data_IF_375362765204
#
_entry.id   IF_375362765204
#
_cell.length_a   1.000
_cell.length_b   1.000
_cell.length_c   1.000
_cell.angle_alpha   90.00
_cell.angle_beta   90.00
_cell.angle_gamma   90.00
#
_symmetry.space_group_name_H-M   'P 1'
#
loop_
_entity.id
_entity.type
_entity.pdbx_description
1 polymer ?
#
# COMPACT_ATOMS: atom_id res chain seq x y z
N UNK A 1 -3.39 -14.96 53.96
CA UNK A 1 -2.79 -15.86 53.41
C UNK A 1 -3.10 -17.03 52.17
N UNK A 2 -4.30 -17.76 52.55
CA UNK A 2 -5.02 -18.75 51.55
C UNK A 2 -6.22 -17.67 50.80
N UNK A 3 -6.40 -16.27 51.66
CA UNK A 3 -7.85 -15.83 50.98
C UNK A 3 -7.13 -14.84 49.99
N UNK A 4 -6.01 -14.46 50.30
CA UNK A 4 -5.32 -13.42 49.65
C UNK A 4 -4.57 -13.82 48.06
N UNK A 5 -4.46 -15.55 47.92
CA UNK A 5 -4.26 -15.81 46.88
C UNK A 5 -5.28 -16.37 46.01
N UNK A 6 -6.71 -16.66 46.33
CA UNK A 6 -7.85 -16.34 46.27
C UNK A 6 -8.33 -15.59 44.87
N UNK A 7 -8.03 -14.60 46.09
CA UNK A 7 -8.71 -12.69 45.17
C UNK A 7 -7.26 -12.60 44.08
N UNK A 8 -6.15 -12.84 44.07
CA UNK A 8 -5.51 -12.71 42.93
C UNK A 8 -5.62 -13.44 42.11
N UNK A 9 -5.90 -14.92 42.12
CA UNK A 9 -6.15 -15.35 41.38
C UNK A 9 -7.61 -14.67 40.16
N UNK A 10 -9.04 -14.50 40.65
CA UNK A 10 -10.28 -14.11 40.45
C UNK A 10 -9.82 -13.04 39.70
N UNK A 11 -8.79 -11.83 40.12
CA UNK A 11 -8.41 -10.98 39.47
C UNK A 11 -7.60 -10.65 38.09
N UNK A 12 -6.91 -11.90 38.29
CA UNK A 12 -5.83 -12.38 36.77
C UNK A 12 -7.58 -13.07 35.81
N UNK A 13 -8.50 -13.86 36.32
CA UNK A 13 -9.06 -14.48 35.81
C UNK A 13 -10.20 -13.59 35.13
N UNK A 14 -10.09 -12.66 35.69
CA UNK A 14 -11.33 -10.83 35.20
C UNK A 14 -10.58 -9.98 33.80
N UNK A 15 -9.24 -10.38 34.28
CA UNK A 15 -8.08 -9.58 33.15
C UNK A 15 -7.77 -10.51 32.08
N UNK A 16 -8.40 -11.76 32.10
CA UNK A 16 -8.09 -12.47 31.05
C UNK A 16 -9.48 -12.37 30.23
N UNK A 17 -10.75 -12.42 30.75
CA UNK A 17 -11.72 -12.61 30.03
C UNK A 17 -12.16 -10.99 29.23
N UNK A 18 -11.47 -9.81 30.24
CA UNK A 18 -11.58 -8.58 29.38
C UNK A 18 -10.50 -8.71 27.95
N UNK A 19 -9.88 -9.07 27.80
CA UNK A 19 -8.68 -9.30 26.91
C UNK A 19 -9.21 -10.40 25.28
N UNK A 20 -10.23 -11.35 26.20
CA UNK A 20 -11.01 -12.00 25.44
C UNK A 20 -11.87 -10.92 24.44
N UNK A 21 -12.96 -10.49 25.77
CA UNK A 21 -13.95 -9.26 24.54
C UNK A 21 -13.18 -8.29 24.02
N UNK A 22 -11.90 -7.90 24.09
CA UNK A 22 -11.21 -6.76 23.88
C UNK A 22 -10.81 -7.53 22.16
N UNK A 23 -10.30 -8.50 22.05
CA UNK A 23 -9.78 -9.33 20.86
C UNK A 23 -11.15 -9.79 19.99
N UNK A 24 -12.25 -10.10 20.49
CA UNK A 24 -13.58 -9.98 20.21
C UNK A 24 -13.85 -9.20 19.12
N UNK A 25 -14.15 -7.64 19.88
CA UNK A 25 -14.49 -6.76 19.95
C UNK A 25 -13.73 -6.10 18.30
N UNK A 26 -12.20 -5.98 18.62
CA UNK A 26 -11.38 -5.79 17.38
C UNK A 26 -11.71 -7.05 16.35
N UNK A 27 -11.77 -8.15 15.95
CA UNK A 27 -12.46 -9.14 15.31
C UNK A 27 -13.90 -8.49 14.90
N UNK A 28 -14.73 -8.19 15.42
CA UNK A 28 -16.09 -7.55 15.10
C UNK A 28 -15.86 -6.42 14.35
N UNK A 29 -15.27 -5.33 14.40
CA UNK A 29 -14.63 -4.40 13.50
C UNK A 29 -14.30 -4.61 12.41
N UNK A 30 -12.97 -5.31 12.20
CA UNK A 30 -12.49 -5.94 10.55
C UNK A 30 -13.85 -6.41 9.78
N UNK A 31 -14.40 -7.47 10.82
CA UNK A 31 -14.95 -8.07 9.96
C UNK A 31 -16.54 -7.23 9.36
N UNK A 32 -16.97 -6.32 10.18
CA UNK A 32 -17.70 -4.98 9.64
C UNK A 32 -17.13 -4.12 8.88
N UNK A 33 -15.88 -3.57 8.57
CA UNK A 33 -14.85 -3.27 7.99
C UNK A 33 -14.97 -3.67 6.45
N UNK A 34 -14.76 -5.37 6.18
CA UNK A 34 -14.90 -5.46 5.38
C UNK A 34 -16.51 -6.19 4.91
N UNK A 35 -17.19 -5.99 5.72
CA UNK A 35 -18.89 -6.15 5.09
C UNK A 35 -19.37 -4.59 4.37
N UNK A 36 -18.86 -3.41 5.34
CA UNK A 36 -18.86 -2.62 3.79
C UNK A 36 -18.34 -1.94 2.86
N UNK A 37 -16.60 -2.71 3.10
CA UNK A 37 -16.49 -2.86 1.53
C UNK A 37 -17.20 -3.47 0.71
N UNK A 38 -17.98 -4.40 0.85
CA UNK A 38 -18.63 -5.42 -0.15
C UNK A 38 -20.03 -4.37 -0.63
N UNK A 39 -20.18 -3.78 0.02
CA UNK A 39 -21.87 -3.56 -0.35
C UNK A 39 -21.84 -2.35 -1.95
N UNK A 40 -20.96 -2.37 -2.82
CA UNK A 40 -20.62 -1.77 -4.32
C UNK A 40 -21.12 -3.06 -4.94
N UNK A 41 -22.10 -2.61 -5.44
CA UNK A 41 -22.58 -3.81 -6.67
C UNK A 41 -21.70 -3.83 -7.88
N UNK A 42 -20.16 -4.56 -7.79
CA UNK A 42 -19.34 -4.65 -8.95
C UNK A 42 -19.16 -5.92 -9.63
N UNK A 43 -19.48 -6.23 -10.58
CA UNK A 43 -19.41 -7.64 -11.02
C UNK A 43 -18.60 -8.55 -10.00
N UNK A 44 -18.80 -9.46 -9.77
CA UNK A 44 -17.82 -10.52 -8.92
C UNK A 44 -17.14 -11.07 -9.73
N UNK A 45 -16.07 -11.40 -9.16
CA UNK A 45 -14.90 -12.19 -10.16
C UNK A 45 -14.93 -13.33 -10.75
N UNK A 46 -15.82 -14.16 -9.92
CA UNK A 46 -16.28 -14.98 -11.25
C UNK A 46 -16.42 -14.95 -12.25
N UNK A 47 -17.61 -13.84 -12.85
CA UNK A 47 -18.30 -13.44 -13.89
C UNK A 47 -16.83 -13.29 -14.93
N UNK A 48 -16.14 -12.50 -14.58
CA UNK A 48 -14.80 -12.50 -15.58
C UNK A 48 -13.99 -13.33 -15.78
N UNK A 49 -14.00 -14.30 -14.63
CA UNK A 49 -13.52 -15.81 -14.55
C UNK A 49 -13.70 -17.03 -15.89
N UNK A 50 -15.60 -16.73 -15.22
CA UNK A 50 -16.06 -17.57 -16.53
C UNK A 50 -16.30 -17.38 -17.87
N UNK A 51 -16.13 -16.18 -17.96
CA UNK A 51 -15.56 -15.43 -19.75
C UNK A 51 -14.31 -15.80 -19.82
N UNK A 52 -13.48 -15.91 -19.41
CA UNK A 52 -11.96 -15.99 -19.90
C UNK A 52 -11.51 -17.31 -19.52
N UNK A 53 -12.34 -18.35 -18.58
CA UNK A 53 -12.17 -19.72 -18.89
C UNK A 53 -12.76 -20.38 -20.48
N UNK A 54 -13.58 -19.62 -21.09
CA UNK A 54 -13.61 -20.14 -22.73
C UNK A 54 -12.87 -20.05 -23.74
N UNK A 55 -11.88 -18.88 -23.50
CA UNK A 55 -10.38 -18.59 -24.53
C UNK A 55 -9.33 -19.08 -24.51
N UNK A 56 -9.04 -20.17 -23.77
CA UNK A 56 -7.55 -20.31 -23.20
C UNK A 56 -7.64 -22.04 -23.54
N UNK A 57 -6.80 -22.69 -24.47
CA UNK A 57 -6.04 -23.06 -24.72
C UNK A 57 -5.83 -24.26 -26.34
N UNK A 58 -4.84 -24.60 -27.01
CA UNK A 58 -3.37 -24.82 -26.39
C UNK A 58 -1.95 -24.16 -27.15
N UNK A 59 -0.77 -24.20 -26.73
CA UNK A 59 0.45 -23.61 -26.81
C UNK A 59 0.97 -24.94 -28.00
N UNK A 60 1.68 -24.20 -29.11
CA UNK A 60 2.29 -25.39 -29.88
C UNK A 60 3.56 -24.74 -30.72
N UNK A 61 4.38 -25.12 -29.82
CA UNK A 61 5.76 -24.25 -30.49
C UNK A 61 6.17 -25.06 -31.75
N UNK A 62 6.50 -24.28 -32.81
CA UNK A 62 7.71 -25.25 -34.26
C UNK A 62 6.81 -25.27 -35.76
N UNK A 63 7.86 -24.25 -36.08
CA UNK A 63 8.12 -23.92 -37.63
C UNK A 63 7.21 -24.87 -38.58
N UNK A 64 6.55 -24.36 -39.65
CA UNK A 64 7.27 -24.32 -41.13
C UNK A 64 6.05 -23.93 -41.73
N UNK A 65 5.95 -23.43 -43.13
CA UNK A 65 5.25 -23.18 -44.07
C UNK A 65 3.75 -24.08 -44.46
N UNK A 66 2.77 -23.60 -44.69
CA UNK A 66 1.78 -23.79 -45.85
C UNK A 66 0.29 -23.30 -45.55
N UNK A 67 -0.24 -22.74 -46.97
CA UNK A 67 -1.58 -22.16 -46.64
C UNK A 67 -2.65 -23.38 -46.18
N UNK A 68 -3.50 -22.78 -45.38
CA UNK A 68 -5.16 -23.69 -45.46
C UNK A 68 -6.08 -22.38 -44.91
N UNK A 69 -6.62 -21.71 -46.33
CA UNK A 69 -7.73 -21.05 -45.78
C UNK A 69 -8.54 -22.50 -45.55
N UNK A 70 -9.96 -21.81 -44.50
CA UNK A 70 -11.09 -22.71 -44.48
C UNK A 70 -11.02 -23.47 -43.15
N UNK A 71 -11.83 -23.08 -41.81
CA UNK A 71 -12.63 -23.27 -41.46
C UNK A 71 -12.78 -22.75 -40.16
N UNK A 72 -12.96 -21.27 -39.91
CA UNK A 72 -13.51 -21.37 -38.37
C UNK A 72 -14.34 -19.31 -38.97
N UNK A 73 -14.97 -19.59 -39.95
CA UNK A 73 -15.82 -18.10 -39.96
C UNK A 73 -17.18 -17.93 -39.08
N UNK A 74 -16.46 -16.93 -38.35
CA UNK A 74 -17.51 -16.28 -37.24
C UNK A 74 -16.99 -14.50 -38.01
N UNK A 75 -17.71 -15.11 -39.26
CA UNK A 75 -18.12 -12.94 -40.29
C UNK A 75 -19.16 -12.78 -39.45
N UNK A 76 -18.74 -11.98 -38.73
CA UNK A 76 -19.60 -10.82 -37.68
C UNK A 76 -19.93 -9.86 -38.75
N UNK A 77 -21.00 -10.01 -39.25
CA UNK A 77 -21.02 -9.21 -40.77
C UNK A 77 -21.54 -7.94 -40.14
N UNK A 78 -19.84 -6.80 -39.98
CA UNK A 78 -20.15 -5.41 -39.98
C UNK A 78 -20.89 -4.75 -40.57
N UNK A 79 -22.34 -4.43 -40.19
CA UNK A 79 -22.95 -3.23 -41.15
C UNK A 79 -22.22 -2.61 -41.72
N UNK A 80 -21.60 -2.11 -42.53
CA UNK A 80 -21.05 -0.87 -43.71
C UNK A 80 -22.05 0.37 -43.03
N UNK A 81 -22.18 0.37 -41.61
CA UNK A 81 -22.29 2.05 -41.54
C UNK A 81 -20.95 3.15 -41.96
N UNK A 82 -21.56 3.90 -43.09
CA UNK A 82 -21.01 4.63 -43.64
C UNK A 82 -20.60 6.01 -42.92
N UNK A 83 -19.16 5.25 -42.65
CA UNK A 83 -18.88 6.39 -41.37
C UNK A 83 -18.22 7.59 -41.67
N UNK A 84 -19.43 8.68 -40.99
CA UNK A 84 -19.52 10.02 -41.38
C UNK A 84 -18.32 10.63 -41.86
N UNK A 85 -18.15 11.91 -42.33
CA UNK A 85 -17.42 13.02 -42.18
C UNK A 85 -16.73 13.23 -41.15
N UNK A 86 -17.88 13.14 -39.59
CA UNK A 86 -17.41 13.84 -38.29
C UNK A 86 -16.93 12.60 -37.84
N UNK A 87 -17.48 11.55 -38.15
CA UNK A 87 -16.53 10.35 -37.18
C UNK A 87 -15.05 10.37 -37.76
N UNK A 88 -15.28 10.34 -39.01
CA UNK A 88 -13.62 10.63 -39.72
C UNK A 88 -12.76 11.62 -38.88
N UNK A 89 -13.47 12.82 -38.71
CA UNK A 89 -12.65 14.13 -38.36
C UNK A 89 -12.30 14.07 -36.57
N UNK A 90 -13.14 13.20 -36.21
CA UNK A 90 -12.86 12.69 -34.67
C UNK A 90 -12.29 11.71 -34.27
N UNK A 91 -11.50 10.78 -35.60
CA UNK A 91 -10.74 9.59 -35.27
C UNK A 91 -11.29 8.75 -34.31
N UNK A 92 -12.59 8.67 -34.85
CA UNK A 92 -13.68 7.53 -33.86
C UNK A 92 -12.90 6.30 -33.88
N UNK A 93 -12.67 5.75 -34.89
CA UNK A 93 -12.42 3.99 -34.74
C UNK A 93 -10.87 4.12 -34.24
N UNK A 94 -9.80 5.28 -34.00
CA UNK A 94 -8.69 5.08 -33.56
C UNK A 94 -9.07 5.37 -31.81
N UNK A 95 -10.10 5.78 -31.47
CA UNK A 95 -10.19 6.27 -29.91
C UNK A 95 -10.78 4.99 -29.42
N UNK A 96 -11.57 4.35 -30.02
CA UNK A 96 -12.25 3.14 -29.86
C UNK A 96 -11.39 1.87 -30.10
N UNK A 97 -10.27 2.20 -30.85
CA UNK A 97 -9.17 0.75 -30.92
C UNK A 97 -8.27 1.68 -29.22
N UNK A 98 -8.15 2.49 -28.77
CA UNK A 98 -7.16 2.91 -27.98
C UNK A 98 -8.02 2.75 -26.77
N UNK A 99 -9.12 2.82 -26.38
CA UNK A 99 -10.51 2.61 -25.15
C UNK A 99 -9.84 1.12 -24.93
N UNK A 100 -9.94 0.33 -25.97
CA UNK A 100 -10.10 -1.17 -26.49
C UNK A 100 -8.69 -1.33 -25.87
N UNK A 101 -7.50 -1.27 -26.38
CA UNK A 101 -6.40 -1.55 -25.32
C UNK A 101 -6.47 -1.16 -23.89
N UNK A 102 -6.99 0.05 -23.84
CA UNK A 102 -6.81 0.36 -22.00
C UNK A 102 -7.68 -0.49 -21.23
N UNK A 103 -8.95 -0.82 -22.14
CA UNK A 103 -9.96 -1.57 -21.29
C UNK A 103 -9.48 -3.22 -20.72
N UNK A 104 -8.80 -4.03 -21.90
CA UNK A 104 -7.78 -4.97 -21.77
C UNK A 104 -7.10 -4.80 -20.18
N UNK A 105 -6.24 -3.95 -20.67
CA UNK A 105 -5.06 -3.49 -19.35
C UNK A 105 -5.81 -4.17 -17.93
N UNK A 106 -7.00 -3.30 -17.85
CA UNK A 106 -7.57 -2.93 -16.25
C UNK A 106 -8.40 -4.46 -16.30
N UNK A 107 -8.92 -5.12 -17.12
CA UNK A 107 -9.44 -6.41 -17.17
C UNK A 107 -8.36 -7.69 -17.13
N UNK A 108 -7.06 -7.98 -17.73
CA UNK A 108 -6.49 -8.61 -17.62
C UNK A 108 -5.24 -8.41 -16.38
N UNK A 109 -4.79 -7.42 -16.10
CA UNK A 109 -4.17 -7.17 -14.84
C UNK A 109 -4.92 -7.15 -13.50
N UNK A 110 -6.15 -7.08 -13.69
CA UNK A 110 -7.00 -7.16 -12.50
C UNK A 110 -6.98 -5.61 -11.68
N UNK A 111 -6.84 -4.38 -12.46
CA UNK A 111 -6.97 -2.86 -12.14
C UNK A 111 -7.98 -2.74 -11.24
N UNK A 112 -8.07 -2.41 -9.88
CA UNK A 112 -9.36 -1.48 -9.65
C UNK A 112 -9.66 -0.40 -10.99
N UNK A 113 -11.35 0.05 -11.06
CA UNK A 113 -11.55 1.21 -11.97
C UNK A 113 -10.98 2.31 -11.39
N UNK A 114 -10.74 2.36 -9.68
CA UNK A 114 -10.69 3.97 -8.97
C UNK A 114 -8.95 4.25 -9.83
N UNK A 115 -8.41 3.18 -10.07
CA UNK A 115 -7.24 3.62 -10.98
C UNK A 115 -7.33 4.75 -12.15
N UNK A 116 -8.07 4.77 -12.69
CA UNK A 116 -8.98 5.59 -13.53
C UNK A 116 -8.83 7.14 -13.33
N UNK A 117 -9.13 6.97 -12.13
CA UNK A 117 -9.12 8.72 -11.18
C UNK A 117 -7.79 9.04 -11.20
N UNK A 118 -7.13 8.57 -11.18
CA UNK A 118 -5.39 8.80 -10.49
C UNK A 118 -4.67 9.99 -11.59
N UNK A 119 -4.52 11.32 -11.13
CA UNK A 119 -4.18 12.08 -11.99
C UNK A 119 -2.97 12.06 -12.44
N UNK A 120 -1.82 11.31 -12.73
CA UNK A 120 -1.04 10.77 -13.40
C UNK A 120 -0.94 9.61 -14.43
N UNK A 121 -2.60 8.45 -14.10
CA UNK A 121 -3.08 7.81 -15.17
C UNK A 121 -3.28 8.65 -16.38
N UNK A 122 -4.43 10.05 -16.15
CA UNK A 122 -4.99 10.45 -16.91
C UNK A 122 -3.68 11.72 -17.55
N UNK A 123 -2.70 12.30 -16.95
CA UNK A 123 -1.64 13.51 -17.11
C UNK A 123 -0.50 12.41 -18.46
N UNK A 124 -0.73 10.46 -18.23
CA UNK A 124 0.19 10.12 -18.82
C UNK A 124 -0.19 10.55 -20.34
N UNK A 125 -1.26 9.71 -20.92
CA UNK A 125 -2.30 9.55 -22.10
C UNK A 125 -1.89 11.22 -22.75
N UNK A 126 -2.36 12.18 -21.83
CA UNK A 126 -2.73 13.38 -21.80
C UNK A 126 -1.49 14.12 -22.39
N UNK A 127 -0.12 13.84 -22.09
CA UNK A 127 1.30 14.30 -22.45
C UNK A 127 1.79 13.40 -23.47
N UNK A 128 1.59 12.00 -23.52
CA UNK A 128 1.73 11.03 -25.19
C UNK A 128 1.26 12.00 -25.75
N UNK A 129 -0.13 12.52 -25.80
CA UNK A 129 -0.45 12.80 -27.23
C UNK A 129 -0.09 14.17 -27.20
N UNK A 130 0.16 15.31 -26.40
CA UNK A 130 0.44 16.93 -26.69
C UNK A 130 1.79 16.54 -27.00
N UNK A 131 3.02 15.94 -26.39
CA UNK A 131 4.17 15.75 -26.72
C UNK A 131 4.35 14.27 -27.38
N UNK A 132 4.31 14.32 -28.79
CA UNK A 132 5.01 12.91 -29.14
C UNK A 132 6.02 12.86 -29.43
N UNK A 133 6.31 11.71 -28.34
CA UNK A 133 7.86 11.46 -28.31
C UNK A 133 8.13 10.31 -29.68
N UNK A 134 9.05 10.79 -30.69
CA UNK A 134 9.18 9.94 -31.67
C UNK A 134 9.73 8.82 -31.12
N UNK A 135 9.47 7.12 -31.43
CA UNK A 135 10.05 6.05 -30.81
C UNK A 135 9.59 5.68 -29.69
N UNK A 136 9.01 6.52 -28.47
CA UNK A 136 8.68 6.21 -26.98
C UNK A 136 8.27 4.90 -26.99
N UNK A 137 8.35 4.39 -26.17
CA UNK A 137 8.07 2.98 -25.76
C UNK A 137 7.66 3.02 -23.92
N UNK A 138 6.61 2.98 -23.72
CA UNK A 138 6.41 3.05 -21.99
C UNK A 138 7.44 2.24 -21.41
N UNK A 139 7.96 2.61 -20.03
CA UNK A 139 8.86 1.75 -19.36
C UNK A 139 8.38 0.49 -18.84
N UNK A 140 9.33 -0.46 -19.48
CA UNK A 140 9.22 -1.91 -19.44
C UNK A 140 9.58 -2.66 -17.55
N UNK A 141 9.29 -3.67 -17.70
CA UNK A 141 9.12 -4.43 -15.89
C UNK A 141 10.48 -3.81 -15.13
N UNK A 142 11.81 -3.88 -15.90
CA UNK A 142 12.98 -3.91 -14.96
C UNK A 142 13.07 -2.67 -14.67
N UNK A 143 12.88 -1.60 -15.54
CA UNK A 143 12.90 -0.04 -15.44
C UNK A 143 11.84 0.48 -14.20
N UNK A 144 11.03 -0.27 -14.09
CA UNK A 144 9.81 0.33 -13.73
C UNK A 144 10.16 -0.09 -12.06
N UNK A 145 10.57 -1.58 -11.85
CA UNK A 145 11.21 -1.95 -10.49
C UNK A 145 11.95 -1.98 -10.13
N UNK A 146 13.33 -1.17 -10.36
CA UNK A 146 14.66 -0.64 -10.03
C UNK A 146 15.29 1.07 -10.68
N UNK A 147 15.39 1.45 -11.69
CA UNK A 147 15.95 2.61 -12.15
C UNK A 147 14.62 3.66 -11.70
N UNK A 148 13.62 3.44 -12.12
CA UNK A 148 12.29 4.49 -12.17
C UNK A 148 12.30 4.39 -10.92
N UNK A 149 11.88 3.42 -9.67
CA UNK A 149 11.43 3.39 -8.90
C UNK A 149 12.60 3.86 -7.76
N UNK A 150 13.88 4.23 -8.05
CA UNK A 150 15.27 4.11 -7.38
C UNK A 150 15.06 6.08 -7.54
N UNK A 151 14.88 6.70 -8.90
CA UNK A 151 14.26 8.07 -8.88
C UNK A 151 13.63 8.40 -8.50
N UNK A 152 11.98 7.57 -8.50
CA UNK A 152 11.24 8.50 -7.84
C UNK A 152 11.44 8.58 -6.26
N UNK A 153 11.86 7.22 -5.56
CA UNK A 153 12.32 7.52 -4.32
C UNK A 153 13.38 8.62 -3.55
N UNK A 154 14.08 8.92 -4.87
CA UNK A 154 15.22 10.03 -4.52
C UNK A 154 14.27 11.40 -4.72
N UNK A 155 13.30 11.63 -5.50
CA UNK A 155 12.21 12.68 -5.76
C UNK A 155 11.44 13.05 -4.38
N UNK A 156 11.15 11.45 -3.58
CA UNK A 156 10.50 12.00 -2.87
C UNK A 156 11.25 12.40 -1.65
N UNK A 157 12.19 11.90 -1.59
CA UNK A 157 13.34 12.29 -0.29
C UNK A 157 13.62 14.08 -0.78
N UNK A 158 14.08 14.15 -1.91
CA UNK A 158 14.14 15.45 -2.14
C UNK A 158 12.77 16.84 -1.28
N UNK A 159 11.45 16.28 -1.89
CA UNK A 159 10.15 16.60 -1.47
C UNK A 159 10.32 16.89 0.00
N UNK A 160 10.87 15.64 0.30
CA UNK A 160 10.82 15.83 2.57
C UNK A 160 11.91 16.62 2.82
N UNK A 161 13.03 17.32 2.10
CA UNK A 161 14.14 18.37 2.80
C UNK A 161 13.83 19.64 3.13
N UNK A 162 12.18 19.86 2.90
CA UNK A 162 11.65 20.77 3.34
C UNK A 162 11.11 20.77 4.78
N UNK A 163 10.67 19.89 5.60
CA UNK A 163 9.61 19.05 6.19
C UNK A 163 11.18 18.46 7.07
N UNK A 164 11.89 18.19 6.51
CA UNK A 164 13.50 18.01 7.87
C UNK A 164 14.21 19.44 8.34
N UNK A 165 14.06 20.09 7.50
CA UNK A 165 14.93 21.46 7.56
C UNK A 165 14.15 22.12 8.49
N UNK A 166 12.57 21.91 8.74
CA UNK A 166 12.15 22.75 10.04
C UNK A 166 11.83 21.74 11.38
N UNK A 167 12.62 20.83 11.15
CA UNK A 167 13.06 20.31 12.72
C UNK A 167 13.26 20.61 14.10
N UNK A 168 14.35 21.53 13.26
CA UNK A 168 15.20 21.81 14.59
C UNK A 168 14.59 23.18 15.38
N UNK A 169 13.55 24.18 14.03
CA UNK A 169 12.81 25.18 14.82
C UNK A 169 11.52 24.56 15.72
N UNK A 170 10.90 23.64 14.97
CA UNK A 170 9.56 23.06 15.31
C UNK A 170 9.34 21.70 16.38
N UNK A 171 10.50 21.36 16.47
CA UNK A 171 10.84 19.89 16.98
C UNK A 171 9.73 18.29 16.28
N UNK A 172 10.44 17.63 16.22
CA UNK A 172 9.89 16.59 16.33
C UNK A 172 9.08 14.94 17.07
N UNK A 173 7.99 14.45 17.05
CA UNK A 173 7.15 13.55 18.19
C UNK A 173 7.41 12.38 17.44
N UNK A 174 8.53 11.56 17.25
CA UNK A 174 8.32 9.85 17.25
C UNK A 174 7.50 9.31 17.60
N UNK A 175 6.75 8.33 16.81
CA UNK A 175 5.33 7.80 17.19
C UNK A 175 5.98 6.29 16.30
N UNK A 176 5.93 5.57 17.35
CA UNK A 176 6.02 4.30 17.56
C UNK A 176 4.69 2.98 17.51
N UNK A 177 4.23 2.28 16.51
CA UNK A 177 3.42 1.82 16.71
C UNK A 177 3.94 0.04 16.05
N UNK A 178 3.03 -1.02 16.60
CA UNK A 178 3.38 -2.33 16.83
C UNK A 178 2.00 -3.10 15.98
N UNK A 179 2.08 -3.97 14.75
CA UNK A 179 0.68 -4.70 13.89
C UNK A 179 1.13 -5.65 13.47
N UNK A 180 0.07 -6.74 13.17
CA UNK A 180 0.56 -7.40 12.76
C UNK A 180 -0.32 -7.38 11.10
N UNK A 181 0.73 -8.05 9.56
CA UNK A 181 0.12 -8.37 8.98
C UNK A 181 -0.65 -9.17 8.60
N UNK A 182 -1.46 -9.06 7.70
CA UNK A 182 -2.35 -10.16 6.76
C UNK A 182 -1.91 -11.77 7.18
N UNK A 183 -0.58 -12.02 7.13
CA UNK A 183 -0.04 -13.15 7.49
C UNK A 183 0.20 -13.18 8.37
N UNK A 184 -0.07 -12.60 9.59
CA UNK A 184 0.39 -12.52 11.21
C UNK A 184 1.68 -12.34 10.80
N UNK A 185 2.57 -11.27 10.66
CA UNK A 185 4.11 -11.10 10.79
C UNK A 185 4.22 -10.32 11.81
N UNK A 186 5.18 -9.69 12.48
CA UNK A 186 5.13 -8.83 13.49
C UNK A 186 6.00 -7.52 12.80
N UNK A 187 4.93 -6.38 12.90
CA UNK A 187 5.79 -4.95 12.20
C UNK A 187 5.81 -4.36 13.49
N UNK A 188 7.10 -3.23 13.09
CA UNK A 188 7.17 -1.72 13.98
C UNK A 188 7.24 -0.86 13.07
N UNK A 189 6.38 0.04 13.09
CA UNK A 189 6.26 1.17 11.90
C UNK A 189 6.78 2.10 13.05
N UNK A 190 7.90 3.39 12.36
CA UNK A 190 7.89 4.50 12.86
C UNK A 190 7.61 5.63 12.67
N UNK A 191 6.87 6.28 12.73
CA UNK A 191 6.71 7.61 11.96
C UNK A 191 7.27 9.18 12.89
N UNK A 192 7.52 10.24 11.98
CA UNK A 192 8.16 11.21 12.70
C UNK A 192 6.78 12.29 12.54
N UNK A 193 6.39 12.99 13.40
CA UNK A 193 5.25 13.98 13.45
C UNK A 193 5.71 15.27 13.65
N UNK A 194 5.89 16.07 12.83
CA UNK A 194 6.28 17.30 13.11
C UNK A 194 4.89 18.46 12.46
N UNK A 195 4.52 19.65 13.45
CA UNK A 195 3.30 20.70 13.12
C UNK A 195 3.48 20.94 11.84
N UNK A 196 4.03 20.65 11.16
CA UNK A 196 3.95 21.11 9.33
C UNK A 196 3.53 19.27 8.96
N UNK A 197 3.52 17.87 9.06
CA UNK A 197 2.91 17.06 7.98
C UNK A 197 4.02 15.73 9.11
N UNK A 198 3.12 14.50 8.80
CA UNK A 198 3.50 13.57 9.35
C UNK A 198 4.61 12.92 8.23
N UNK A 199 5.99 12.40 8.71
CA UNK A 199 6.87 11.37 7.61
C UNK A 199 6.69 10.26 8.39
N UNK A 200 6.58 9.50 7.44
CA UNK A 200 7.20 7.58 7.63
C UNK A 200 8.50 7.33 7.35
N UNK A 201 9.07 7.10 8.61
CA UNK A 201 10.56 6.91 8.71
C UNK A 201 10.71 5.50 8.10
N UNK A 202 10.47 4.53 8.67
CA UNK A 202 10.25 2.96 8.71
C UNK A 202 9.32 2.33 9.31
N UNK A 203 9.46 0.77 8.67
CA UNK A 203 8.96 -0.22 8.97
C UNK A 203 9.60 -1.42 9.10
N UNK A 204 9.57 -2.06 10.38
CA UNK A 204 10.73 -3.36 10.34
C UNK A 204 9.89 -4.00 10.55
N UNK A 205 10.36 -5.41 9.90
CA UNK A 205 9.96 -6.44 10.14
C UNK A 205 10.43 -7.61 10.93
N UNK A 206 9.32 -7.88 12.28
CA UNK A 206 10.51 -8.59 13.29
C UNK A 206 10.13 -10.21 13.47
N UNK A 207 9.77 -10.35 12.55
CA UNK A 207 9.27 -12.18 12.25
C UNK A 207 10.69 -12.97 12.55
N UNK A 208 10.91 -13.38 13.87
CA UNK A 208 11.85 -14.01 14.27
C UNK A 208 12.25 -13.20 15.34
N UNK A 209 12.30 -12.29 15.70
CA UNK A 209 12.70 -10.93 16.70
C UNK A 209 12.35 -11.69 17.81
N UNK A 210 12.49 -11.79 19.33
CA UNK A 210 12.19 -11.04 20.44
C UNK A 210 11.80 -9.55 20.54
N UNK A 211 10.42 -9.20 20.61
CA UNK A 211 10.04 -7.83 20.52
C UNK A 211 10.18 -7.31 22.19
N UNK A 212 11.52 -7.69 23.07
CA UNK A 212 12.00 -6.97 24.26
C UNK A 212 11.61 -5.70 24.40
N UNK A 213 11.95 -5.18 25.81
CA UNK A 213 11.93 -3.34 25.76
C UNK A 213 13.19 -2.98 25.13
N UNK A 214 14.22 -3.76 25.02
CA UNK A 214 15.50 -3.27 24.60
C UNK A 214 15.42 -3.23 23.09
N UNK A 215 14.94 -3.82 22.39
CA UNK A 215 14.72 -4.02 21.14
C UNK A 215 13.92 -2.70 20.50
N UNK A 216 13.08 -2.58 20.92
CA UNK A 216 12.04 -1.25 20.89
C UNK A 216 12.78 -0.32 21.37
N UNK A 217 13.21 -0.06 22.12
CA UNK A 217 14.26 1.44 22.85
C UNK A 217 15.44 1.71 21.54
N UNK A 218 16.17 0.23 21.33
CA UNK A 218 17.35 0.70 20.23
C UNK A 218 16.80 1.06 18.76
N UNK A 219 15.67 0.69 18.54
CA UNK A 219 15.22 1.09 17.32
C UNK A 219 14.54 2.82 17.56
N UNK A 220 14.10 2.92 18.57
CA UNK A 220 13.60 4.35 18.97
C UNK A 220 15.22 5.28 18.89
N UNK A 221 16.04 4.94 19.63
CA UNK A 221 17.20 5.53 19.86
C UNK A 221 18.01 5.56 18.62
N UNK A 222 17.83 4.41 17.86
CA UNK A 222 18.59 4.52 16.52
C UNK A 222 17.71 5.96 15.63
N UNK A 223 16.62 6.09 15.55
CA UNK A 223 15.92 7.22 14.74
C UNK A 223 15.81 8.34 15.09
N UNK A 224 15.99 8.41 16.51
CA UNK A 224 16.57 9.77 17.17
C UNK A 224 17.79 10.24 17.22
N UNK A 225 18.79 9.47 17.03
CA UNK A 225 20.11 9.71 16.27
C UNK A 225 20.00 10.27 14.63
N UNK A 226 19.58 9.16 13.75
CA UNK A 226 19.21 9.95 12.82
C UNK A 226 18.45 11.28 12.35
N UNK A 227 17.47 11.43 13.23
CA UNK A 227 16.70 12.89 13.50
C UNK A 227 17.56 14.06 14.43
N UNK A 228 18.71 13.58 14.98
CA UNK A 228 19.33 14.79 15.75
C UNK A 228 18.46 14.64 17.45
N UNK A 229 18.88 14.05 17.88
CA UNK A 229 18.23 14.50 19.66
C UNK A 229 17.90 15.50 19.86
N UNK A 230 18.60 16.44 19.65
CA UNK A 230 18.32 18.17 19.58
C UNK A 230 16.84 18.52 19.15
N UNK A 231 16.49 17.21 17.75
CA UNK A 231 15.32 18.21 17.41
C UNK A 231 14.19 17.27 17.87
N UNK A 232 14.18 16.40 18.43
CA UNK A 232 13.42 15.36 19.16
C UNK A 232 12.81 15.42 20.69
N UNK A 233 11.31 16.36 20.26
CA UNK A 233 10.83 16.68 21.44
C UNK A 233 10.32 15.69 22.29
N UNK A 234 9.35 14.32 21.42
CA UNK A 234 8.70 13.76 22.19
C UNK A 234 8.57 12.36 21.87
N UNK A 235 8.61 11.66 22.41
CA UNK A 235 8.31 9.49 21.57
C UNK A 235 7.07 9.30 22.39
N UNK A 236 5.97 8.63 21.27
CA UNK A 236 4.82 8.20 21.50
C UNK A 236 4.83 6.51 20.88
N UNK A 237 4.33 6.05 22.16
CA UNK A 237 4.67 4.08 21.98
C UNK A 237 3.04 4.25 21.89
N UNK A 238 3.22 2.61 21.98
CA UNK A 238 1.58 1.83 22.47
C UNK A 238 1.63 1.76 24.03
N UNK A 239 0.12 1.46 24.33
CA UNK A 239 0.51 1.29 25.94
C UNK A 239 0.85 -0.39 26.41
N UNK A 240 1.43 -0.99 25.62
CA UNK A 240 1.84 -2.18 25.80
C UNK A 240 3.46 -2.46 26.78
N UNK A 241 3.29 -3.23 27.64
CA UNK A 241 4.41 -3.34 28.74
C UNK A 241 6.14 -2.79 28.09
N UNK A 242 6.03 -3.50 26.80
CA UNK A 242 7.51 -3.69 26.70
C UNK A 242 7.81 -1.95 26.08
N UNK A 243 7.06 -1.81 25.49
CA UNK A 243 6.89 -0.18 24.37
C UNK A 243 6.87 1.01 25.87
N UNK A 244 6.17 0.92 26.90
CA UNK A 244 6.21 1.57 28.12
C UNK A 244 7.68 1.14 28.99
N UNK A 245 8.19 0.61 28.76
CA UNK A 245 9.75 0.43 29.36
C UNK A 245 10.58 0.74 28.23
N UNK A 246 10.68 0.09 27.37
CA UNK A 246 11.41 0.68 25.95
C UNK A 246 11.19 2.33 26.29
N UNK A 247 10.18 2.98 26.37
CA UNK A 247 10.11 4.66 26.27
C UNK A 247 10.89 5.08 27.65
N UNK A 248 10.81 4.48 28.81
CA UNK A 248 11.88 5.16 29.91
C UNK A 248 13.39 4.69 29.71
N UNK A 249 13.20 3.58 28.99
CA UNK A 249 15.10 3.48 28.25
C UNK A 249 15.18 4.85 27.63
N UNK A 250 14.32 5.06 26.60
CA UNK A 250 14.64 6.52 25.73
C UNK A 250 14.90 7.62 26.62
N UNK A 251 13.92 7.74 27.56
CA UNK A 251 13.86 9.32 28.39
C UNK A 251 15.15 9.07 29.57
N UNK A 252 15.47 8.10 29.64
CA UNK A 252 16.71 7.88 30.89
C UNK A 252 18.12 8.63 30.06
N UNK A 253 18.33 7.94 28.52
CA UNK A 253 19.44 8.67 27.82
C UNK A 253 18.85 9.67 27.13
N UNK A 254 17.57 10.26 26.80
CA UNK A 254 18.02 11.51 26.42
C UNK A 254 16.85 12.33 27.32
N UNK A 255 17.36 13.19 29.03
CA UNK A 255 16.42 13.69 29.36
C UNK A 255 15.19 15.01 29.19
N UNK A 256 15.93 15.00 27.96
CA UNK A 256 15.00 16.56 27.57
C UNK A 256 14.05 16.05 26.77
N UNK A 257 13.95 14.81 26.50
CA UNK A 257 13.00 14.08 25.50
C UNK A 257 11.92 13.92 26.48
N UNK A 258 10.59 14.19 26.15
CA UNK A 258 8.94 13.66 27.00
C UNK A 258 8.74 12.00 26.06
N UNK A 259 8.35 11.10 26.99
CA UNK A 259 7.83 10.06 26.59
C UNK A 259 6.40 10.36 26.97
N UNK A 260 5.31 9.67 25.88
CA UNK A 260 3.58 9.18 26.19
C UNK A 260 3.58 7.79 25.49
N UNK A 261 2.41 7.85 26.26
CA UNK A 261 1.68 6.56 25.85
C UNK A 261 0.44 6.84 25.27
N UNK A 262 0.06 5.94 24.46
CA UNK A 262 -1.62 5.70 23.81
C UNK A 262 -2.21 4.87 24.35
#
# INVERSE_FOLDING_TARGET
MEEEEEEEEEEEEKRKKEREKEVDGRRRVDDECQRRGSRRRTPTRLQLYQVFKLVLLPSVVGSSSASASTLYGLDLKRRKWVSGAIEKAFNIGAREQLDGEIARIFYMAGLSFHFARNPHYVNTFKSAYSNPIPGYLPPGYNSLKTTLFQKEKANIERLLVPIKDSWDVKGVTICNDGWLDSQRRPLINIMAICEIRLMFLKAINCEGEVKDKYFIANLLIDSIRKIGPQNVVQVITDNAVNCKAARLLVEAKFPHIFGHHV
#
